data_IF_272055044971
#
_entry.id   IF_272055044971
#
_cell.length_a   1.000
_cell.length_b   1.000
_cell.length_c   1.000
_cell.angle_alpha   90.00
_cell.angle_beta   90.00
_cell.angle_gamma   90.00
#
_symmetry.space_group_name_H-M   'P 1'
#
loop_
_entity.id
_entity.type
_entity.pdbx_description
1 polymer ?
#
# COMPACT_ATOMS: atom_id res chain seq x y z
N UNK A 1 34.83 -2.35 -9.99
CA UNK A 1 33.33 -2.10 -9.13
C UNK A 1 32.39 -2.90 -9.95
N UNK A 2 31.83 -4.31 -8.97
CA UNK A 2 31.37 -4.89 -9.78
C UNK A 2 30.02 -4.77 -9.47
N UNK A 3 28.64 -4.23 -10.19
CA UNK A 3 27.18 -4.15 -9.96
C UNK A 3 26.40 -5.12 -9.28
N UNK A 4 26.21 -4.90 -8.03
CA UNK A 4 25.20 -5.64 -7.70
C UNK A 4 23.71 -5.81 -8.64
N UNK A 5 23.67 -7.08 -9.24
CA UNK A 5 21.95 -6.71 -9.65
C UNK A 5 20.72 -7.30 -8.54
N UNK A 6 19.97 -6.75 -8.05
CA UNK A 6 18.86 -7.53 -7.24
C UNK A 6 17.84 -8.28 -8.24
N UNK A 7 17.11 -9.21 -7.53
CA UNK A 7 15.83 -9.70 -8.07
C UNK A 7 14.69 -8.57 -7.23
N UNK A 8 13.72 -8.83 -8.35
CA UNK A 8 12.62 -7.80 -7.83
C UNK A 8 12.33 -8.31 -6.18
N UNK A 9 12.44 -9.45 -5.65
CA UNK A 9 11.70 -10.43 -4.56
C UNK A 9 12.60 -9.69 -3.37
N UNK A 10 14.05 -10.11 -3.54
CA UNK A 10 14.99 -9.35 -3.12
C UNK A 10 14.91 -7.84 -2.42
N UNK A 11 14.98 -7.12 -3.71
CA UNK A 11 14.83 -5.64 -3.09
C UNK A 11 13.24 -5.47 -2.78
N UNK A 12 12.18 -5.88 -3.20
CA UNK A 12 10.98 -5.96 -2.47
C UNK A 12 11.13 -6.57 -0.71
N UNK A 13 11.65 -7.29 -0.51
CA UNK A 13 11.45 -7.85 1.38
C UNK A 13 12.72 -6.95 1.60
N UNK A 14 13.78 -6.26 0.90
CA UNK A 14 14.95 -5.34 1.66
C UNK A 14 14.08 -3.98 1.95
N UNK A 15 12.85 -3.11 0.97
CA UNK A 15 11.74 -2.28 1.28
C UNK A 15 11.04 -2.44 2.38
N UNK A 16 10.53 -4.04 2.09
CA UNK A 16 9.32 -4.13 3.04
C UNK A 16 10.35 -4.20 5.07
N UNK A 17 11.20 -4.49 5.12
CA UNK A 17 12.26 -4.38 5.98
C UNK A 17 12.53 -3.07 6.44
N UNK A 18 13.03 -2.17 5.71
CA UNK A 18 13.41 -0.86 5.84
C UNK A 18 11.92 -0.04 6.45
N UNK A 19 10.66 0.11 5.80
CA UNK A 19 9.45 0.44 6.04
C UNK A 19 9.08 -0.24 8.01
N UNK A 20 9.16 -1.15 7.66
CA UNK A 20 8.96 -1.89 9.17
C UNK A 20 9.45 -1.49 9.80
N UNK A 21 11.11 -1.46 9.87
CA UNK A 21 11.93 -1.09 11.17
C UNK A 21 11.44 0.39 11.24
N UNK A 22 11.58 1.01 11.20
CA UNK A 22 11.44 2.49 10.63
C UNK A 22 9.85 3.26 11.26
N UNK A 23 8.88 2.37 11.26
CA UNK A 23 7.87 2.68 11.15
C UNK A 23 6.58 1.84 11.87
N UNK A 24 6.32 1.90 13.02
CA UNK A 24 5.46 1.13 13.31
C UNK A 24 4.05 0.91 13.42
N UNK A 25 2.73 2.37 12.94
CA UNK A 25 2.04 2.75 12.63
C UNK A 25 2.05 4.20 12.13
N UNK A 26 1.29 4.30 10.89
CA UNK A 26 1.82 5.86 10.25
C UNK A 26 0.45 6.17 9.32
N UNK A 27 -0.35 7.18 9.62
CA UNK A 27 -1.30 7.76 8.92
C UNK A 27 -0.70 8.65 7.74
N UNK A 28 -1.58 8.44 6.58
CA UNK A 28 -1.14 9.13 5.55
C UNK A 28 -2.64 9.68 5.28
N UNK A 29 -2.59 11.15 4.45
CA UNK A 29 -3.52 11.67 3.75
C UNK A 29 -3.50 11.75 1.95
N UNK A 30 -4.38 11.40 1.30
CA UNK A 30 -4.43 11.75 -0.02
C UNK A 30 -5.82 11.67 -1.39
N UNK A 31 -5.57 11.58 -2.03
CA UNK A 31 -6.90 11.44 -2.66
C UNK A 31 -6.98 10.31 -3.26
N UNK A 32 -7.89 9.49 -2.96
CA UNK A 32 -8.25 8.19 -4.00
C UNK A 32 -8.33 7.86 -5.19
N UNK A 33 -7.88 7.23 -5.95
CA UNK A 33 -8.11 6.87 -7.24
C UNK A 33 -7.83 5.64 -7.45
N UNK A 34 -8.34 5.08 -8.61
CA UNK A 34 -8.34 3.63 -9.15
C UNK A 34 -9.16 2.93 -8.25
N UNK A 35 -9.99 3.24 -7.51
CA UNK A 35 -10.66 2.27 -6.90
C UNK A 35 -11.41 0.73 -7.23
N UNK A 36 -10.99 -0.20 -7.20
CA UNK A 36 -11.39 -1.41 -7.34
C UNK A 36 -12.22 -2.13 -5.77
N UNK A 37 -13.25 -2.90 -5.83
CA UNK A 37 -14.02 -3.43 -4.59
C UNK A 37 -14.19 -5.28 -5.47
N UNK A 38 -13.17 -5.79 -5.83
CA UNK A 38 -13.83 -7.17 -6.57
C UNK A 38 -14.85 -8.06 -5.71
N UNK A 39 -15.28 -9.29 -5.92
CA UNK A 39 -16.33 -10.03 -5.26
C UNK A 39 -15.69 -11.01 -4.09
N UNK A 40 -14.20 -10.92 -3.88
CA UNK A 40 -13.33 -10.98 -2.47
C UNK A 40 -13.91 -10.12 -1.40
N UNK A 41 -14.42 -9.18 -1.89
CA UNK A 41 -14.53 -8.33 -0.62
C UNK A 41 -13.24 -7.15 0.15
N UNK A 42 -11.97 -7.66 -0.80
CA UNK A 42 -11.03 -6.84 -1.02
C UNK A 42 -11.01 -5.75 -1.45
N UNK A 43 -10.81 -3.95 -1.03
CA UNK A 43 -10.25 -2.85 -1.80
C UNK A 43 -8.82 -2.69 -2.08
N UNK A 44 -8.67 -2.22 -3.43
CA UNK A 44 -7.57 -1.46 -4.17
C UNK A 44 -7.88 -0.49 -4.14
N UNK A 45 -6.96 0.29 -4.37
CA UNK A 45 -6.93 1.63 -4.61
C UNK A 45 -5.44 2.04 -4.71
N UNK A 46 -5.23 3.50 -5.28
CA UNK A 46 -4.00 4.49 -4.96
C UNK A 46 -4.63 5.26 -4.11
N UNK A 47 -3.25 6.09 -3.27
CA UNK A 47 -3.70 6.80 -2.42
C UNK A 47 -2.17 8.31 -2.87
N UNK A 48 -2.88 9.09 -2.90
CA UNK A 48 -2.08 10.37 -3.89
C UNK A 48 -2.18 11.46 -3.40
N UNK A 49 -0.90 12.21 -3.61
CA UNK A 49 -0.76 13.74 -3.56
C UNK A 49 -0.46 13.73 -4.56
N UNK A 50 0.38 15.99 -4.84
CA UNK A 50 0.37 16.74 -6.20
C UNK A 50 1.66 15.57 -6.78
N UNK A 51 2.44 14.97 -5.81
CA UNK A 51 4.06 14.69 -6.25
C UNK A 51 4.05 12.69 -6.28
N UNK A 52 3.29 12.39 -5.27
CA UNK A 52 3.34 11.25 -4.75
C UNK A 52 2.54 10.30 -5.06
N UNK A 53 2.46 8.83 -5.17
CA UNK A 53 1.37 7.90 -5.75
C UNK A 53 1.75 6.38 -4.85
N UNK A 54 1.06 5.77 -3.74
CA UNK A 54 1.13 4.11 -3.36
C UNK A 54 0.08 3.82 -3.51
N UNK A 55 0.25 2.66 -4.12
CA UNK A 55 -0.39 1.48 -4.54
C UNK A 55 -1.31 0.64 -2.47
N UNK A 56 -2.22 0.70 -2.77
CA UNK A 56 -3.19 0.34 -1.42
C UNK A 56 -3.81 -0.98 -1.69
N UNK A 57 -4.11 -2.20 -0.38
CA UNK A 57 -4.66 -2.86 -0.18
C UNK A 57 -5.35 -2.49 0.82
N UNK A 58 -6.83 -3.04 0.90
CA UNK A 58 -7.33 -2.70 2.17
C UNK A 58 -8.69 -4.25 2.21
N UNK A 59 -7.72 -4.83 3.31
CA UNK A 59 -7.82 -6.68 3.61
C UNK A 59 -9.76 -6.31 4.16
N UNK A 60 -10.60 -7.06 3.12
CA UNK A 60 -11.89 -7.37 3.90
C UNK A 60 -12.10 -7.17 5.13
N UNK A 61 -11.49 -8.40 6.20
CA UNK A 61 -11.43 -8.36 7.53
C UNK A 61 -11.16 -7.15 8.71
N UNK A 62 -10.30 -6.12 7.67
CA UNK A 62 -10.30 -4.81 8.01
C UNK A 62 -10.89 -4.03 7.90
N UNK A 63 -11.43 -3.94 6.81
CA UNK A 63 -12.97 -2.79 6.03
C UNK A 63 -13.82 -3.62 6.90
N UNK A 64 -14.39 -4.44 7.41
CA UNK A 64 -15.23 -4.63 8.08
C UNK A 64 -15.69 -3.87 9.34
N UNK A 65 -14.42 -3.54 9.96
CA UNK A 65 -14.14 -3.53 11.07
C UNK A 65 -13.74 -1.59 11.58
N UNK A 66 -13.95 -1.21 9.86
CA UNK A 66 -13.20 0.16 9.54
C UNK A 66 -14.25 0.71 9.04
N UNK A 67 -15.81 1.36 8.74
CA UNK A 67 -16.63 2.20 7.94
C UNK A 67 -16.66 2.86 7.24
N UNK A 68 -15.08 3.70 6.56
CA UNK A 68 -14.88 4.05 5.49
C UNK A 68 -15.97 3.51 4.52
N UNK A 69 -17.25 4.49 4.20
CA UNK A 69 -17.41 4.84 3.16
C UNK A 69 -16.81 5.09 1.83
N UNK A 70 -16.09 3.90 1.72
CA UNK A 70 -15.86 4.44 -0.13
C UNK A 70 -16.79 4.37 -1.13
N UNK A 71 -17.63 5.92 -1.32
CA UNK A 71 -18.19 5.77 -1.65
C UNK A 71 -18.02 6.87 -2.99
#
# INVERSE_FOLDING_TARGET
>A
MSRTVYSVSAFSREVRSLLESRYSEIWLEGEISNLATPASGHAYFSLKDANAQVRCAFFKNRRLRNRLALQ
#
